data_IF_558054003107
#
_entry.id   IF_558054003107
#
_cell.length_a   1.000
_cell.length_b   1.000
_cell.length_c   1.000
_cell.angle_alpha   90.00
_cell.angle_beta   90.00
_cell.angle_gamma   90.00
#
_symmetry.space_group_name_H-M   'P 1'
#
loop_
_entity.id
_entity.type
_entity.pdbx_description
1 polymer ?
#
# COMPACT_ATOMS: atom_id res chain seq x y z
N UNK A 1 5.40 -10.12 58.14
CA UNK A 1 6.66 -9.61 57.82
C UNK A 1 6.26 -10.51 56.21
N UNK A 2 5.45 -9.22 55.49
CA UNK A 2 6.13 -8.07 54.16
C UNK A 2 6.96 -9.13 53.12
N UNK A 3 6.32 -9.14 52.08
CA UNK A 3 7.00 -8.83 50.83
C UNK A 3 8.15 -9.97 49.98
N UNK A 4 7.79 -9.65 48.84
CA UNK A 4 7.48 -9.59 47.90
C UNK A 4 7.29 -10.14 47.04
N UNK A 5 6.08 -10.11 45.96
CA UNK A 5 5.55 -10.62 44.90
C UNK A 5 6.47 -9.47 43.49
N UNK A 6 7.28 -10.08 42.68
CA UNK A 6 7.80 -9.81 42.01
C UNK A 6 6.95 -9.51 40.45
N UNK A 7 6.32 -8.30 40.43
CA UNK A 7 5.70 -8.21 39.35
C UNK A 7 6.80 -7.97 37.89
N UNK A 8 6.88 -8.96 37.26
CA UNK A 8 7.49 -8.57 35.92
C UNK A 8 5.94 -8.04 34.83
N UNK A 9 6.41 -6.59 34.65
CA UNK A 9 5.61 -6.03 33.55
C UNK A 9 6.37 -6.57 32.50
N UNK A 10 6.00 -7.43 31.69
CA UNK A 10 6.31 -7.49 30.14
C UNK A 10 5.51 -6.26 29.61
N UNK A 11 6.53 -5.39 28.76
CA UNK A 11 6.02 -4.50 27.63
C UNK A 11 5.75 -5.55 26.72
N UNK A 12 4.99 -5.67 26.28
CA UNK A 12 4.28 -6.23 24.66
C UNK A 12 4.49 -5.23 24.36
N UNK A 13 5.19 -5.25 23.29
CA UNK A 13 5.53 -4.70 21.89
C UNK A 13 3.35 -4.41 21.55
N UNK A 14 2.93 -3.17 21.61
CA UNK A 14 1.74 -3.28 20.92
C UNK A 14 2.04 -3.01 19.62
N UNK A 15 2.44 -3.87 19.10
CA UNK A 15 2.46 -4.75 17.17
C UNK A 15 0.56 -5.10 17.00
N UNK A 16 -0.19 -3.69 17.03
CA UNK A 16 -1.43 -3.83 16.13
C UNK A 16 -1.49 -4.71 15.16
N UNK A 17 -1.98 -6.51 15.35
CA UNK A 17 -1.58 -7.10 14.19
C UNK A 17 -2.48 -6.84 13.46
N UNK A 18 -1.86 -6.39 12.31
CA UNK A 18 -2.50 -6.22 10.96
C UNK A 18 -3.63 -7.50 10.79
N UNK A 19 -4.91 -7.31 10.20
CA UNK A 19 -5.68 -8.34 10.21
C UNK A 19 -5.20 -9.30 9.02
N UNK A 20 -5.36 -10.44 8.60
CA UNK A 20 -4.87 -10.88 7.15
C UNK A 20 -5.49 -10.38 6.25
N UNK A 21 -7.17 -10.00 6.52
CA UNK A 21 -7.23 -9.29 5.04
C UNK A 21 -7.04 -7.94 4.60
N UNK A 22 -6.39 -7.37 6.02
CA UNK A 22 -6.30 -5.82 5.57
C UNK A 22 -4.93 -6.41 4.92
N UNK A 23 -3.99 -6.94 5.42
CA UNK A 23 -2.60 -7.12 4.64
C UNK A 23 -2.69 -7.67 2.93
N UNK A 24 -3.89 -8.46 2.73
CA UNK A 24 -4.32 -8.47 1.35
C UNK A 24 -4.75 -7.53 0.49
N UNK A 25 -6.10 -6.92 1.39
CA UNK A 25 -6.25 -5.34 0.52
C UNK A 25 -5.00 -4.49 -0.20
N UNK A 26 -4.24 -4.19 0.73
CA UNK A 26 -3.35 -3.43 0.95
C UNK A 26 -1.98 -3.89 -0.43
N UNK A 27 -1.61 -5.33 -0.01
CA UNK A 27 -1.37 -6.00 -1.53
C UNK A 27 -2.00 -5.86 -3.03
N UNK A 28 -3.33 -5.88 -2.63
CA UNK A 28 -3.89 -5.48 -4.00
C UNK A 28 -4.04 -4.14 -4.73
N UNK A 29 -3.56 -3.17 -3.42
CA UNK A 29 -3.75 -1.48 -3.84
C UNK A 29 -2.48 -1.28 -4.05
N UNK A 30 -1.39 -1.90 -3.87
CA UNK A 30 0.06 -1.72 -3.78
C UNK A 30 -0.07 -2.25 -5.53
N UNK A 31 -0.54 -3.87 -5.55
CA UNK A 31 -0.59 -4.40 -7.20
C UNK A 31 -1.22 -3.32 -8.08
N UNK A 32 -2.53 -2.45 -8.25
CA UNK A 32 -2.60 -1.67 -8.82
C UNK A 32 -2.12 -0.63 -9.28
N UNK A 33 -1.67 0.09 -7.94
CA UNK A 33 -0.51 1.26 -8.63
C UNK A 33 0.63 0.67 -9.26
N UNK A 34 1.07 -0.53 -9.23
CA UNK A 34 2.51 -0.92 -9.32
C UNK A 34 1.98 -1.24 -11.03
N UNK A 35 0.87 -1.56 -11.06
CA UNK A 35 0.60 -1.79 -12.92
C UNK A 35 0.32 -1.02 -13.81
N UNK A 36 0.44 0.74 -13.13
CA UNK A 36 0.25 1.77 -14.08
C UNK A 36 2.13 1.79 -14.26
N UNK A 37 2.94 1.38 -13.71
CA UNK A 37 4.46 1.18 -14.35
C UNK A 37 4.47 0.39 -15.36
N UNK A 38 4.07 -0.75 -15.15
CA UNK A 38 4.15 -2.19 -16.06
C UNK A 38 4.11 -1.47 -17.13
N UNK A 39 3.12 -0.78 -17.68
CA UNK A 39 1.65 -0.58 -18.42
C UNK A 39 2.48 0.92 -18.78
N UNK A 40 3.70 0.99 -18.46
CA UNK A 40 4.24 2.60 -19.03
C UNK A 40 2.97 3.57 -18.88
N UNK A 41 2.11 3.94 -18.45
CA UNK A 41 1.44 4.86 -17.77
C UNK A 41 1.95 5.98 -16.94
N UNK A 42 3.21 5.57 -15.92
CA UNK A 42 3.51 6.25 -14.77
C UNK A 42 4.88 6.10 -14.22
N UNK A 43 5.54 6.77 -13.87
CA UNK A 43 6.87 6.82 -12.90
C UNK A 43 7.12 6.11 -11.38
N UNK A 44 7.88 5.05 -11.15
CA UNK A 44 7.77 4.32 -9.87
C UNK A 44 7.37 5.07 -8.81
N UNK A 45 7.93 6.22 -8.63
CA UNK A 45 8.32 7.32 -7.98
C UNK A 45 6.89 7.72 -7.29
N UNK A 46 6.09 8.01 -8.19
CA UNK A 46 4.41 8.52 -8.40
C UNK A 46 3.44 7.22 -7.81
N UNK A 47 3.99 6.12 -8.27
CA UNK A 47 3.22 5.17 -8.00
C UNK A 47 3.21 4.61 -6.44
N UNK A 48 4.57 5.02 -6.05
CA UNK A 48 4.76 4.17 -4.59
C UNK A 48 4.02 6.14 -3.93
N UNK A 49 3.95 7.12 -4.28
CA UNK A 49 3.37 8.24 -3.80
C UNK A 49 1.61 7.64 -3.69
N UNK A 50 1.13 7.45 -4.58
CA UNK A 50 -0.23 6.83 -4.75
C UNK A 50 -0.64 5.89 -3.80
N UNK A 51 0.30 4.99 -3.87
CA UNK A 51 0.13 3.72 -3.40
C UNK A 51 0.14 4.15 -1.48
N UNK A 52 1.00 5.01 -0.98
CA UNK A 52 1.02 5.88 0.86
C UNK A 52 -0.29 6.25 0.79
N UNK A 53 -0.31 7.32 0.14
CA UNK A 53 -2.00 8.07 -0.20
C UNK A 53 -2.82 7.56 0.47
N UNK A 54 -3.31 6.24 -0.65
CA UNK A 54 -4.14 4.98 -0.72
C UNK A 54 -4.32 5.02 0.90
N UNK A 55 -2.98 4.17 1.18
CA UNK A 55 -2.94 3.24 2.73
C UNK A 55 -3.64 4.50 3.24
N UNK A 56 -3.18 5.99 3.65
CA UNK A 56 -3.55 7.02 4.66
C UNK A 56 -5.44 7.26 4.67
N UNK A 57 -5.70 7.31 3.00
CA UNK A 57 -6.91 7.54 2.85
C UNK A 57 -7.51 6.34 3.92
N UNK A 58 -7.10 5.13 3.41
CA UNK A 58 -8.04 3.90 4.63
C UNK A 58 -7.67 3.98 5.66
N UNK A 59 -7.04 4.98 6.66
CA UNK A 59 -6.61 5.13 7.85
C UNK A 59 -5.61 3.96 8.05
N UNK A 60 -4.64 3.48 7.44
CA UNK A 60 -3.29 2.72 7.28
C UNK A 60 -2.18 3.74 7.65
N UNK A 61 -2.45 4.46 8.40
CA UNK A 61 -1.02 5.02 8.50
C UNK A 61 -0.08 4.62 9.13
N UNK A 62 0.00 3.14 9.73
CA UNK A 62 1.25 2.51 10.48
C UNK A 62 2.29 2.53 9.12
N UNK A 63 3.28 2.37 9.41
CA UNK A 63 5.34 2.30 8.44
C UNK A 63 4.95 0.54 8.19
N UNK A 64 4.43 -0.42 8.18
CA UNK A 64 4.08 -1.50 8.53
C UNK A 64 3.03 -1.81 7.33
N UNK A 65 2.12 -1.17 7.38
CA UNK A 65 1.06 -0.97 6.10
C UNK A 65 2.20 -0.38 5.17
N UNK A 66 1.95 1.03 5.04
CA UNK A 66 2.86 1.52 4.05
C UNK A 66 3.64 0.58 3.08
N UNK A 67 4.96 -0.04 4.15
CA UNK A 67 5.98 -0.70 3.93
C UNK A 67 5.32 -1.88 2.53
N UNK A 68 4.33 -2.69 2.94
CA UNK A 68 3.59 -3.54 2.54
C UNK A 68 3.19 -2.95 0.83
N UNK A 69 2.78 -1.97 1.31
CA UNK A 69 2.12 -1.44 -0.21
C UNK A 69 3.47 -0.92 -1.30
N UNK A 70 4.01 -0.16 -0.64
CA UNK A 70 5.21 -0.03 -1.31
C UNK A 70 5.96 -1.04 -2.52
N UNK A 71 6.28 -1.42 -1.20
CA UNK A 71 6.90 -3.13 -1.61
C UNK A 71 6.26 -3.54 -2.86
N UNK A 72 5.09 -4.08 -2.49
CA UNK A 72 4.19 -4.63 -4.05
C UNK A 72 4.17 -3.91 -5.23
N UNK A 73 3.57 -2.28 -4.91
CA UNK A 73 3.74 -1.68 -6.11
C UNK A 73 5.48 -1.42 -6.53
N UNK A 74 6.28 -1.77 -6.12
CA UNK A 74 7.54 -1.98 -6.81
C UNK A 74 8.07 -3.10 -7.29
N UNK A 75 7.12 -3.95 -6.82
CA UNK A 75 7.44 -5.55 -7.32
C UNK A 75 6.53 -5.93 -8.88
N UNK A 76 5.30 -4.70 -8.47
CA UNK A 76 4.37 -5.08 -9.59
C UNK A 76 4.24 -4.54 -11.02
N UNK A 77 5.38 -3.39 -10.60
CA UNK A 77 5.99 -2.30 -11.43
C UNK A 77 7.28 -3.35 -12.10
N UNK A 78 8.34 -4.02 -11.85
CA UNK A 78 8.99 -4.68 -12.23
C UNK A 78 8.48 -5.80 -12.67
N UNK A 79 6.88 -6.40 -12.87
CA UNK A 79 6.10 -7.08 -13.69
C UNK A 79 6.00 -7.20 -15.03
N UNK A 80 5.17 -7.46 -16.13
CA UNK A 80 4.71 -7.59 -16.96
C UNK A 80 3.23 -6.76 -16.83
N UNK A 81 2.77 -5.58 -17.72
CA UNK A 81 1.54 -5.13 -17.97
C UNK A 81 0.56 -5.99 -18.40
N UNK A 82 -0.69 -6.23 -17.06
CA UNK A 82 -1.87 -7.31 -16.64
C UNK A 82 -3.10 -6.53 -17.21
N UNK A 83 -2.45 -5.28 -18.41
CA UNK A 83 -4.07 -4.62 -18.72
C UNK A 83 -4.54 -5.50 -19.80
N UNK A 84 -5.58 -5.78 -19.92
CA UNK A 84 -6.12 -6.85 -21.07
C UNK A 84 -6.22 -6.02 -22.27
N UNK A 85 -5.67 -6.44 -23.51
CA UNK A 85 -5.63 -6.18 -24.96
C UNK A 85 -6.82 -4.99 -25.29
N UNK A 86 -6.83 -3.52 -25.41
CA UNK A 86 -7.61 -2.93 -26.02
C UNK A 86 -8.13 -2.29 -24.99
N UNK A 87 -7.62 -2.46 -23.42
CA UNK A 87 -8.39 -1.56 -22.79
C UNK A 87 -7.29 -0.62 -21.89
N UNK A 88 -5.42 -0.63 -22.62
CA UNK A 88 -5.06 0.63 -21.94
C UNK A 88 -5.41 1.95 -21.71
N UNK A 89 -6.68 2.58 -22.37
CA UNK A 89 -6.77 3.81 -22.52
C UNK A 89 -7.59 4.10 -20.88
N UNK A 90 -8.21 2.55 -20.95
CA UNK A 90 -9.26 2.66 -19.26
C UNK A 90 -8.78 2.44 -18.44
N UNK A 91 -7.45 1.66 -18.12
CA UNK A 91 -6.33 1.95 -17.27
C UNK A 91 -5.92 2.94 -16.83
N UNK A 92 -5.60 4.13 -18.05
CA UNK A 92 -4.87 4.96 -18.00
C UNK A 92 -5.85 6.34 -17.48
N UNK A 93 -7.05 5.30 -17.74
CA UNK A 93 -8.28 6.86 -16.91
C UNK A 93 -8.50 6.11 -15.72
N UNK A 94 -8.52 5.36 -15.45
CA UNK A 94 -8.82 4.87 -13.94
C UNK A 94 -7.41 5.41 -12.91
N UNK A 95 -6.37 4.83 -13.52
CA UNK A 95 -5.10 5.66 -12.66
C UNK A 95 -4.92 7.16 -12.31
N UNK A 96 -5.48 7.78 -13.45
CA UNK A 96 -5.48 9.38 -13.55
C UNK A 96 -6.85 9.69 -12.27
N UNK A 97 -7.99 9.23 -12.07
CA UNK A 97 -8.89 9.12 -11.01
C UNK A 97 -8.13 8.83 -9.49
N UNK A 98 -7.52 7.92 -9.53
CA UNK A 98 -6.80 7.41 -8.33
C UNK A 98 -5.72 8.56 -7.82
N UNK A 99 -4.41 8.82 -9.05
CA UNK A 99 -3.97 10.06 -8.53
C UNK A 99 -4.91 11.25 -7.86
N UNK A 100 -5.73 11.75 -8.57
CA UNK A 100 -6.48 12.89 -8.15
C UNK A 100 -6.49 12.30 -6.86
N UNK A 101 -7.53 10.91 -5.95
CA UNK A 101 -8.05 10.46 -4.97
C UNK A 101 -6.84 11.23 -4.19
N UNK A 102 -5.78 10.29 -4.73
CA UNK A 102 -4.17 11.07 -3.72
C UNK A 102 -4.04 12.29 -3.43
N UNK A 103 -4.15 12.96 -4.23
CA UNK A 103 -4.14 14.50 -4.21
C UNK A 103 -2.66 14.85 -4.61
N UNK A 104 -2.53 13.89 -5.68
CA UNK A 104 -1.30 14.00 -6.78
C UNK A 104 -1.77 14.42 -8.16
N UNK A 105 -2.73 15.12 -8.42
CA UNK A 105 -3.30 15.78 -9.74
C UNK A 105 -3.25 17.05 -8.92
N UNK A 106 -2.02 18.21 -9.66
CA UNK A 106 -1.40 19.20 -8.89
C UNK A 106 -2.28 20.20 -10.57
#
# INVERSE_FOLDING_TARGET
MRTAATLLLMLAPCVVALAADDVQLLRQLGYVAGQAVACDIEEPDIAAQVATAMADAMGLTDEASHTVMIDQALRAAAGPCAAPAGRLEEVRTNWKAMRRRAGLDR
#
